data_IF_673181124754
#
_entry.id   IF_673181124754
#
_cell.length_a   1.000
_cell.length_b   1.000
_cell.length_c   1.000
_cell.angle_alpha   90.00
_cell.angle_beta   90.00
_cell.angle_gamma   90.00
#
_symmetry.space_group_name_H-M   'P 1'
#
loop_
_entity.id
_entity.type
_entity.pdbx_description
1 polymer ?
#
# COMPACT_ATOMS: atom_id res chain seq x y z
N UNK A 1 8.82 3.75 1.56
CA UNK A 1 8.95 5.06 1.49
C UNK A 1 7.29 5.32 1.97
N UNK A 2 6.12 4.75 1.53
CA UNK A 2 4.46 5.05 1.85
C UNK A 2 4.67 4.89 3.34
N UNK A 3 4.72 3.17 3.63
CA UNK A 3 4.51 2.90 5.07
C UNK A 3 5.44 3.26 5.98
N UNK A 4 6.60 3.85 5.41
CA UNK A 4 7.42 4.72 6.68
C UNK A 4 7.09 5.73 7.05
N UNK A 5 5.77 6.51 6.20
CA UNK A 5 5.81 7.82 6.40
C UNK A 5 4.66 7.82 7.52
N UNK A 6 3.77 6.69 7.17
CA UNK A 6 3.20 6.63 8.21
C UNK A 6 3.05 6.35 9.66
N UNK A 7 4.43 6.29 9.95
CA UNK A 7 4.99 6.03 11.65
C UNK A 7 5.59 7.54 11.64
N UNK A 8 5.97 8.32 11.02
CA UNK A 8 6.36 9.83 11.18
C UNK A 8 5.11 10.75 11.11
N UNK A 9 3.75 10.19 11.54
CA UNK A 9 2.20 11.57 11.59
C UNK A 9 2.77 12.45 12.18
N UNK A 10 2.93 11.79 13.87
CA UNK A 10 3.30 13.19 14.24
C UNK A 10 4.42 14.08 13.82
N UNK A 11 5.26 14.02 13.60
CA UNK A 11 6.33 14.49 13.06
C UNK A 11 6.18 15.51 11.62
N UNK A 12 4.75 15.35 11.04
CA UNK A 12 4.27 16.07 10.09
C UNK A 12 3.68 16.67 10.85
N UNK A 13 2.74 16.71 11.65
CA UNK A 13 1.92 17.34 12.37
C UNK A 13 2.63 18.66 13.35
N UNK A 14 3.86 17.82 14.05
CA UNK A 14 4.38 18.66 14.37
C UNK A 14 5.59 20.24 13.37
N UNK A 15 5.52 19.35 12.41
CA UNK A 15 6.35 20.31 11.09
C UNK A 15 5.35 21.76 10.71
N UNK A 16 4.00 21.13 10.88
CA UNK A 16 3.52 21.90 10.20
C UNK A 16 2.69 23.02 11.57
N UNK A 17 3.39 22.89 12.69
CA UNK A 17 2.87 23.29 13.69
C UNK A 17 4.60 24.74 13.68
N UNK A 18 5.31 24.31 13.69
CA UNK A 18 6.49 25.18 13.76
C UNK A 18 6.93 25.74 12.42
N UNK A 19 6.67 24.88 10.97
CA UNK A 19 6.89 25.60 10.15
C UNK A 19 5.61 26.38 9.22
N UNK A 20 5.30 27.59 9.33
CA UNK A 20 3.65 28.15 8.84
C UNK A 20 4.13 27.80 7.20
N UNK A 21 5.35 27.74 6.67
CA UNK A 21 4.98 27.70 5.33
C UNK A 21 5.25 25.88 4.63
N UNK A 22 4.90 25.32 5.57
CA UNK A 22 4.18 24.04 5.00
C UNK A 22 2.91 23.73 5.48
N UNK A 23 2.46 24.05 3.88
CA UNK A 23 1.09 23.60 4.13
C UNK A 23 0.57 22.75 3.29
N UNK A 24 1.81 21.66 2.98
CA UNK A 24 1.05 20.31 2.52
C UNK A 24 0.90 19.01 3.62
N UNK A 25 0.45 19.46 4.66
CA UNK A 25 0.22 18.28 5.82
C UNK A 25 -1.33 17.57 5.36
N UNK A 26 -1.23 16.27 5.52
CA UNK A 26 -2.01 15.04 4.74
C UNK A 26 -3.23 15.28 5.75
N UNK A 27 -4.28 15.21 5.49
CA UNK A 27 -5.47 15.33 6.13
C UNK A 27 -5.95 13.70 6.98
N UNK A 28 -6.61 13.76 7.84
CA UNK A 28 -6.83 12.53 8.57
C UNK A 28 -7.53 11.50 7.82
N UNK A 29 -8.03 12.07 7.25
CA UNK A 29 -8.97 11.03 5.76
C UNK A 29 -7.76 10.67 4.82
N UNK A 30 -6.50 11.52 4.40
CA UNK A 30 -5.27 11.30 3.88
C UNK A 30 -4.60 10.24 4.80
N UNK A 31 -4.06 10.13 5.73
CA UNK A 31 -3.41 9.11 6.50
C UNK A 31 -4.64 7.97 6.43
N UNK A 32 -5.86 7.85 6.40
CA UNK A 32 -6.57 6.53 6.74
C UNK A 32 -6.31 6.21 5.30
N UNK A 33 -6.62 6.80 4.31
CA UNK A 33 -6.58 6.48 2.73
C UNK A 33 -4.78 5.49 2.91
N UNK A 34 -3.61 6.69 2.86
CA UNK A 34 -2.48 5.38 2.70
C UNK A 34 -2.01 4.26 3.96
N UNK A 35 -2.60 3.99 4.67
CA UNK A 35 -2.70 3.32 5.61
C UNK A 35 -3.12 1.75 4.86
N UNK A 36 -4.79 2.46 4.66
CA UNK A 36 -5.58 1.35 3.53
C UNK A 36 -4.59 0.67 2.29
N UNK A 37 -4.11 1.97 1.53
CA UNK A 37 -3.30 1.69 0.27
C UNK A 37 -1.54 0.58 0.46
N UNK A 38 -1.07 0.72 1.69
CA UNK A 38 -0.19 -0.09 2.47
C UNK A 38 -1.16 -1.45 2.26
N UNK A 39 -1.71 -1.51 3.06
CA UNK A 39 -2.41 -2.78 3.17
C UNK A 39 -2.75 -3.24 2.12
N UNK A 40 -3.57 -2.63 1.14
CA UNK A 40 -3.65 -2.74 -0.41
C UNK A 40 -2.40 -4.20 -1.45
N UNK A 41 -1.03 -2.93 -1.19
CA UNK A 41 -0.03 -2.81 -1.74
C UNK A 41 0.67 -3.92 -1.01
N UNK A 42 0.63 -4.38 0.09
CA UNK A 42 1.28 -5.23 0.76
C UNK A 42 1.81 -6.87 0.15
N UNK A 43 0.73 -7.72 -0.86
CA UNK A 43 0.09 -8.49 -1.12
C UNK A 43 1.63 -7.95 -2.66
N UNK A 44 1.46 -7.31 -3.41
CA UNK A 44 2.35 -7.08 -4.34
C UNK A 44 3.99 -7.14 -3.74
N UNK A 45 3.80 -6.14 -3.07
CA UNK A 45 4.70 -6.22 -2.63
C UNK A 45 5.97 -7.26 -2.20
N UNK A 46 5.05 -8.48 -1.63
CA UNK A 46 5.79 -9.74 -1.35
C UNK A 46 5.90 -9.99 -2.67
N UNK A 47 4.92 -10.51 -3.48
CA UNK A 47 5.54 -11.27 -4.71
C UNK A 47 6.36 -10.91 -5.62
N UNK A 48 6.83 -9.35 -5.72
CA UNK A 48 7.15 -8.55 -6.67
C UNK A 48 8.90 -9.01 -6.04
N UNK A 49 9.30 -8.89 -4.73
CA UNK A 49 10.21 -9.63 -3.56
C UNK A 49 10.34 -11.33 -3.86
N UNK A 50 9.37 -11.36 -3.80
CA UNK A 50 9.67 -13.18 -4.33
C UNK A 50 9.93 -13.80 -5.95
N UNK A 51 9.50 -12.55 -6.75
CA UNK A 51 9.87 -13.00 -8.12
C UNK A 51 11.60 -12.66 -7.64
N UNK A 52 11.39 -11.38 -7.67
CA UNK A 52 13.33 -10.62 -7.75
C UNK A 52 14.32 -11.22 -7.18
N UNK A 53 13.71 -12.60 -5.89
CA UNK A 53 14.93 -13.27 -4.86
C UNK A 53 15.07 -14.77 -6.02
N UNK A 54 14.36 -14.93 -6.76
CA UNK A 54 14.16 -16.34 -7.37
C UNK A 54 15.19 -16.21 -8.92
N UNK A 55 16.26 -16.85 -8.28
CA UNK A 55 17.14 -16.99 -9.84
C UNK A 55 16.56 -18.03 -10.41
N UNK A 56 15.93 -18.74 -10.78
CA UNK A 56 15.36 -20.28 -11.59
C UNK A 56 13.70 -20.34 -10.96
N UNK A 57 12.90 -19.83 -11.52
CA UNK A 57 11.18 -19.60 -11.47
C UNK A 57 10.85 -20.60 -11.59
N UNK A 58 10.47 -21.35 -10.82
CA UNK A 58 9.54 -22.88 -11.74
C UNK A 58 7.84 -22.27 -12.19
N UNK A 59 7.42 -22.69 -13.12
CA UNK A 59 6.18 -21.75 -13.59
C UNK A 59 5.21 -21.69 -12.90
N UNK A 60 4.63 -23.32 -11.86
CA UNK A 60 3.89 -23.17 -10.98
C UNK A 60 3.92 -22.33 -9.91
N UNK A 61 4.59 -21.60 -8.99
CA UNK A 61 5.34 -20.66 -8.22
C UNK A 61 4.92 -19.68 -8.52
N UNK A 62 5.00 -18.88 -10.13
CA UNK A 62 4.71 -17.59 -11.01
C UNK A 62 3.08 -17.69 -11.04
N UNK A 63 2.73 -18.85 -11.33
CA UNK A 63 1.19 -18.88 -11.73
C UNK A 63 0.49 -18.70 -10.55
N UNK A 64 0.51 -19.49 -9.20
CA UNK A 64 0.45 -19.44 -7.73
C UNK A 64 0.26 -17.94 -7.59
N UNK A 65 1.20 -17.29 -7.52
CA UNK A 65 1.44 -16.27 -6.95
C UNK A 65 0.54 -14.94 -7.66
N UNK A 66 0.94 -15.11 -8.68
CA UNK A 66 -0.07 -14.15 -10.07
C UNK A 66 -1.87 -14.61 -9.88
N UNK A 67 -1.61 -15.50 -9.62
CA UNK A 67 -3.38 -15.86 -8.96
C UNK A 67 -3.79 -15.46 -7.95
N UNK A 68 -3.26 -15.22 -6.76
CA UNK A 68 -3.78 -14.60 -5.39
C UNK A 68 -3.75 -13.38 -5.79
N UNK A 69 -2.52 -12.67 -6.82
CA UNK A 69 -2.56 -11.16 -7.04
C UNK A 69 -3.99 -10.78 -7.62
N UNK A 70 -4.59 -11.56 -8.67
CA UNK A 70 -5.85 -11.38 -9.32
C UNK A 70 -6.94 -11.72 -8.71
N UNK A 71 -7.38 -12.56 -7.63
CA UNK A 71 -8.00 -13.03 -6.84
C UNK A 71 -8.26 -11.72 -5.95
N UNK A 72 -6.60 -11.10 -5.13
CA UNK A 72 -7.04 -9.89 -4.19
C UNK A 72 -7.50 -8.59 -5.16
N UNK A 73 -7.17 -8.39 -6.13
CA UNK A 73 -7.80 -7.57 -7.10
C UNK A 73 -9.41 -7.38 -6.98
N UNK A 74 -9.36 -8.71 -7.56
CA UNK A 74 -10.58 -8.99 -7.73
C UNK A 74 -11.33 -8.71 -6.67
N UNK A 75 -11.42 -9.67 -5.20
CA UNK A 75 -11.92 -8.98 -4.35
C UNK A 75 -12.08 -7.38 -3.83
N UNK A 76 -11.05 -6.88 -4.26
CA UNK A 76 -11.05 -4.95 -3.75
C UNK A 76 -11.82 -4.23 -4.76
N UNK A 77 -11.79 -5.08 -5.82
CA UNK A 77 -12.95 -4.37 -7.13
C UNK A 77 -14.42 -4.87 -6.51
N UNK A 78 -15.05 -5.65 -6.02
CA UNK A 78 -16.38 -5.99 -5.34
C UNK A 78 -16.62 -4.94 -4.53
N UNK A 79 -15.48 -4.47 -3.37
CA UNK A 79 -16.18 -3.93 -2.35
C UNK A 79 -16.64 -2.76 -2.77
N UNK A 80 -15.72 -2.07 -3.55
CA UNK A 80 -16.62 -0.57 -4.18
C UNK A 80 -17.47 -0.52 -4.88
N UNK A 81 -18.30 -1.89 -5.23
CA UNK A 81 -19.57 -1.91 -6.15
C UNK A 81 -20.64 -2.13 -4.66
N UNK A 82 -20.61 -2.34 -3.83
CA UNK A 82 -21.58 -3.16 -2.68
C UNK A 82 -21.92 -1.21 -1.94
N UNK A 83 -22.01 -0.43 -2.31
CA UNK A 83 -21.74 1.16 -2.16
C UNK A 83 -22.64 1.66 -2.93
N UNK A 84 -23.12 1.23 -4.04
CA UNK A 84 -24.41 2.16 -5.02
C UNK A 84 -25.62 1.34 -4.68
#
# INVERSE_FOLDING_TARGET
MLRDALLYKDAFQHLAFVDLNYINLPSNDGWSYASTLCQFLKLFYHVTNLFSATRNVIADVVFKEIQKVHNHLRKHHLVDNDYI
#
